data_IF_940729770936
#
_entry.id   IF_940729770936
#
_cell.length_a   1.000
_cell.length_b   1.000
_cell.length_c   1.000
_cell.angle_alpha   90.00
_cell.angle_beta   90.00
_cell.angle_gamma   90.00
#
_symmetry.space_group_name_H-M   'P 1'
#
loop_
_entity.id
_entity.type
_entity.pdbx_description
1 polymer ?
#
# COMPACT_ATOMS: atom_id res chain seq x y z
N UNK A 1 19.27 23.09 -11.62
CA UNK A 1 18.55 22.22 -9.95
C UNK A 1 18.69 20.40 -10.64
N UNK A 2 18.95 19.81 -9.75
CA UNK A 2 18.92 18.64 -9.65
C UNK A 2 18.07 17.55 -9.93
N UNK A 3 18.18 16.92 -10.72
CA UNK A 3 17.36 15.63 -11.80
C UNK A 3 16.09 15.33 -10.89
N UNK A 4 16.52 14.83 -9.46
CA UNK A 4 15.45 14.60 -8.20
C UNK A 4 14.17 15.49 -8.40
N UNK A 5 14.84 16.86 -8.19
CA UNK A 5 14.11 18.22 -7.47
C UNK A 5 13.34 18.65 -8.54
N UNK A 6 13.90 18.62 -10.14
CA UNK A 6 13.42 18.93 -11.29
C UNK A 6 12.02 17.92 -11.59
N UNK A 7 12.37 16.37 -11.30
CA UNK A 7 11.30 15.49 -11.85
C UNK A 7 10.00 15.52 -10.78
N UNK A 8 10.47 15.56 -9.09
CA UNK A 8 9.84 16.03 -7.95
C UNK A 8 8.49 17.25 -8.19
N UNK A 9 9.62 18.53 -8.82
CA UNK A 9 8.72 19.65 -8.93
C UNK A 9 7.74 18.86 -10.06
N UNK A 10 7.72 18.85 -11.10
CA UNK A 10 7.48 18.34 -12.75
C UNK A 10 6.04 17.03 -12.05
N UNK A 11 6.06 16.24 -11.18
CA UNK A 11 4.90 15.27 -10.62
C UNK A 11 4.33 16.05 -9.60
N UNK A 12 4.81 17.05 -8.81
CA UNK A 12 3.37 17.26 -7.87
C UNK A 12 2.86 18.48 -8.74
N UNK A 13 3.51 19.00 -9.53
CA UNK A 13 2.58 19.74 -10.36
C UNK A 13 1.14 19.22 -11.20
N UNK A 14 1.02 17.78 -11.12
CA UNK A 14 -0.03 17.32 -11.41
C UNK A 14 -0.83 16.78 -10.23
N UNK A 15 -2.33 17.21 -10.70
CA UNK A 15 -3.38 17.16 -9.71
C UNK A 15 -4.10 15.73 -10.06
N UNK A 16 -3.01 14.48 -9.80
CA UNK A 16 -3.30 13.31 -9.91
C UNK A 16 -4.08 12.67 -8.45
N UNK A 17 -5.39 13.19 -8.42
CA UNK A 17 -6.23 12.60 -7.29
C UNK A 17 -6.54 10.96 -7.92
N UNK A 18 -6.29 10.18 -7.62
CA UNK A 18 -6.68 8.76 -7.65
C UNK A 18 -8.02 8.33 -7.93
N UNK A 19 -8.08 7.76 -9.06
CA UNK A 19 -7.31 6.83 -10.16
C UNK A 19 -6.91 8.08 -11.11
N UNK A 20 -6.75 8.85 -11.22
CA UNK A 20 -6.00 9.86 -12.30
C UNK A 20 -4.71 10.12 -12.19
N UNK A 21 -3.93 9.76 -13.61
CA UNK A 21 -2.56 10.28 -13.53
C UNK A 21 -2.13 10.91 -13.98
N UNK A 22 -2.74 11.90 -14.79
CA UNK A 22 -2.61 13.10 -15.49
C UNK A 22 -1.46 13.04 -16.37
N UNK A 23 -0.68 13.58 -16.61
CA UNK A 23 0.33 13.53 -16.75
C UNK A 23 1.87 12.91 -16.22
N UNK A 24 1.68 12.56 -15.41
CA UNK A 24 3.08 11.79 -14.15
C UNK A 24 3.15 10.73 -14.49
N UNK A 25 3.23 9.87 -15.60
CA UNK A 25 3.51 8.87 -16.37
C UNK A 25 4.08 8.83 -17.53
N UNK A 26 3.37 9.74 -18.03
CA UNK A 26 4.14 10.87 -19.33
C UNK A 26 5.60 11.34 -19.35
N UNK A 27 5.51 11.93 -18.42
CA UNK A 27 6.95 12.68 -17.54
C UNK A 27 7.85 11.32 -17.25
N UNK A 28 7.28 10.82 -16.65
CA UNK A 28 8.35 9.72 -16.38
C UNK A 28 9.25 8.83 -17.80
N UNK A 29 8.01 8.24 -18.23
CA UNK A 29 8.47 7.20 -19.52
C UNK A 29 9.51 8.48 -20.46
N UNK A 30 8.74 9.60 -20.20
CA UNK A 30 9.81 10.99 -21.52
C UNK A 30 11.29 10.67 -21.27
N UNK A 31 11.58 10.59 -19.76
CA UNK A 31 12.19 11.16 -18.82
C UNK A 31 13.12 9.47 -18.81
N UNK A 32 12.74 8.41 -18.84
CA UNK A 32 13.36 6.46 -18.47
C UNK A 32 13.55 6.37 -20.34
N UNK A 33 13.05 6.89 -21.29
CA UNK A 33 13.33 5.99 -22.69
C UNK A 33 14.24 6.92 -22.98
N UNK A 34 15.10 8.44 -22.31
CA UNK A 34 15.70 9.08 -22.38
C UNK A 34 17.09 8.22 -21.65
N UNK A 35 17.06 7.66 -20.86
CA UNK A 35 18.32 6.37 -20.22
C UNK A 35 17.79 5.29 -21.22
N UNK A 36 16.95 4.84 -21.79
CA UNK A 36 17.30 3.97 -22.78
C UNK A 36 16.78 2.54 -22.28
N UNK A 37 15.71 2.85 -21.13
CA UNK A 37 14.43 1.87 -21.20
C UNK A 37 13.09 1.69 -22.35
N UNK A 38 13.13 1.05 -22.07
CA UNK A 38 11.72 0.41 -23.00
C UNK A 38 10.37 0.90 -22.26
N UNK A 39 9.70 1.34 -22.44
CA UNK A 39 8.20 1.92 -21.82
C UNK A 39 7.05 0.95 -22.43
N UNK A 40 6.36 0.95 -21.72
CA UNK A 40 4.98 0.26 -21.89
C UNK A 40 4.29 0.58 -20.98
N UNK A 41 2.96 1.28 -21.83
CA UNK A 41 1.80 1.81 -20.74
C UNK A 41 0.70 0.46 -20.85
N UNK A 42 0.68 0.15 -20.06
CA UNK A 42 -0.77 -0.76 -19.92
C UNK A 42 -1.83 0.09 -18.89
N UNK A 43 -2.88 -0.60 -19.43
CA UNK A 43 -4.06 0.06 -19.19
C UNK A 43 -5.14 -1.21 -18.78
N UNK A 44 -6.19 -0.86 -17.62
CA UNK A 44 -6.83 -1.99 -17.23
C UNK A 44 -8.05 -0.79 -16.58
N UNK A 45 -9.62 -1.83 -16.85
CA UNK A 45 -10.77 -1.57 -16.16
C UNK A 45 -11.31 -0.90 -17.56
N UNK A 46 -12.85 0.01 -17.89
CA UNK A 46 -13.49 0.54 -19.09
C UNK A 46 -13.44 1.78 -18.69
N UNK A 47 -12.56 1.84 -20.00
CA UNK A 47 -12.55 3.79 -20.24
C UNK A 47 -13.56 4.96 -20.18
N UNK A 48 -14.90 4.13 -19.54
CA UNK A 48 -16.11 4.59 -19.32
C UNK A 48 -16.42 4.23 -18.06
N UNK A 49 -15.46 3.56 -17.37
CA UNK A 49 -16.31 2.90 -16.38
C UNK A 49 -15.65 4.13 -15.23
N UNK A 50 -16.36 3.76 -14.01
CA UNK A 50 -16.43 4.98 -12.59
C UNK A 50 -16.27 3.72 -11.20
N UNK A 51 -15.67 4.02 -10.46
CA UNK A 51 -15.49 3.40 -8.86
C UNK A 51 -14.25 2.27 -9.34
N UNK A 52 -14.45 1.30 -8.97
CA UNK A 52 -13.91 -0.26 -9.19
C UNK A 52 -13.48 -0.54 -10.60
N UNK A 53 -14.86 0.15 -11.74
CA UNK A 53 -14.48 -0.14 -13.13
C UNK A 53 -13.89 0.57 -13.89
N UNK A 54 -13.61 1.58 -13.21
CA UNK A 54 -12.28 3.20 -13.62
C UNK A 54 -11.13 2.43 -14.71
N UNK A 55 -11.06 3.23 -15.82
CA UNK A 55 -9.69 2.15 -16.28
C UNK A 55 -8.60 3.59 -16.05
N UNK A 56 -7.00 2.59 -15.05
CA UNK A 56 -6.22 2.90 -14.61
C UNK A 56 -5.00 2.88 -15.96
N UNK A 57 -4.19 3.75 -15.92
CA UNK A 57 -2.86 3.74 -16.17
C UNK A 57 -2.19 3.31 -15.90
N UNK A 58 -1.42 2.51 -15.94
CA UNK A 58 0.32 1.41 -15.14
C UNK A 58 1.29 2.14 -16.53
N UNK A 59 2.53 2.40 -15.75
CA UNK A 59 3.51 2.48 -16.66
C UNK A 59 4.43 0.92 -16.31
N UNK A 60 5.32 0.41 -17.20
CA UNK A 60 6.03 -0.39 -16.92
C UNK A 60 7.06 -0.09 -18.05
N UNK A 61 8.52 0.20 -17.10
CA UNK A 61 9.90 0.70 -17.88
C UNK A 61 10.55 0.03 -17.45
N UNK A 62 11.29 -1.02 -18.84
CA UNK A 62 12.69 -1.87 -18.37
C UNK A 62 13.50 -1.20 -19.25
N UNK A 63 14.94 -1.59 -18.41
CA UNK A 63 16.27 -1.77 -19.38
C UNK A 63 16.87 -2.96 -18.86
N UNK A 64 17.52 -3.61 -19.98
CA UNK A 64 18.37 -4.70 -20.06
C UNK A 64 19.69 -4.94 -19.57
N UNK A 65 20.19 -5.43 -18.57
CA UNK A 65 21.20 -6.22 -18.23
C UNK A 65 21.87 -6.29 -19.30
N UNK A 66 23.34 -6.50 -19.37
CA UNK A 66 24.11 -7.23 -20.05
C UNK A 66 24.51 -8.81 -19.56
N UNK A 67 24.08 -9.81 -18.65
CA UNK A 67 23.70 -10.80 -18.13
C UNK A 67 22.22 -11.32 -17.77
N UNK A 68 22.15 -12.19 -18.60
CA UNK A 68 20.73 -12.49 -18.64
C UNK A 68 20.25 -13.68 -17.14
N UNK A 69 21.80 -13.82 -16.85
CA UNK A 69 21.27 -14.64 -15.08
C UNK A 69 21.71 -13.73 -14.03
N UNK A 70 21.80 -12.65 -14.50
CA UNK A 70 21.83 -11.63 -13.09
C UNK A 70 20.23 -11.11 -12.66
N UNK A 71 20.58 -10.51 -11.45
CA UNK A 71 19.08 -10.11 -10.91
C UNK A 71 18.69 -8.97 -11.44
N UNK A 72 17.47 -9.21 -11.78
CA UNK A 72 16.57 -8.38 -11.90
C UNK A 72 15.70 -7.22 -10.51
N UNK A 73 16.09 -6.20 -10.39
CA UNK A 73 15.48 -5.29 -9.29
C UNK A 73 14.66 -3.99 -9.80
N UNK A 74 13.17 -4.39 -9.53
CA UNK A 74 12.42 -3.45 -10.16
C UNK A 74 11.94 -2.29 -8.57
N UNK A 75 11.84 -1.23 -9.71
CA UNK A 75 11.18 -0.31 -8.43
C UNK A 75 9.88 0.49 -8.71
N UNK A 76 8.95 0.09 -7.16
CA UNK A 76 7.28 0.02 -7.66
C UNK A 76 6.93 1.24 -6.91
N UNK A 77 6.14 1.89 -7.28
CA UNK A 77 5.44 2.97 -6.68
C UNK A 77 4.23 3.58 -7.05
N UNK A 78 3.55 4.89 -6.71
CA UNK A 78 2.14 5.13 -7.42
C UNK A 78 2.17 6.40 -7.70
N UNK A 79 1.89 7.04 -8.63
CA UNK A 79 1.55 8.64 -8.87
C UNK A 79 0.09 9.35 -8.86
N UNK A 80 -0.83 8.28 -8.17
CA UNK A 80 -2.15 8.97 -7.66
C UNK A 80 -2.10 9.43 -6.30
N UNK A 81 -2.40 10.14 -5.67
CA UNK A 81 -2.72 10.56 -4.34
C UNK A 81 -4.07 10.57 -4.03
N UNK A 82 -3.95 11.23 -2.59
CA UNK A 82 -5.48 11.11 -1.57
C UNK A 82 -5.59 12.34 -1.93
N UNK A 83 -7.14 12.60 -2.16
CA UNK A 83 -7.75 14.07 -1.93
C UNK A 83 -7.32 15.45 -1.12
N UNK A 84 -7.06 15.77 -1.50
CA UNK A 84 -6.21 17.49 -0.58
C UNK A 84 -7.02 17.83 0.65
N UNK A 85 -8.73 17.54 0.72
CA UNK A 85 -9.26 17.89 1.70
C UNK A 85 -9.51 19.47 0.90
N UNK A 86 -9.66 20.50 2.34
CA UNK A 86 -9.74 21.79 2.17
C UNK A 86 -8.71 22.35 1.83
N UNK A 87 -8.63 22.84 0.34
CA UNK A 87 -7.46 23.68 -0.06
C UNK A 87 -7.29 24.91 0.40
N UNK A 88 -8.34 25.52 1.01
CA UNK A 88 -7.94 26.98 1.78
C UNK A 88 -7.40 27.12 3.51
N UNK A 89 -7.21 25.55 3.44
CA UNK A 89 -6.11 25.35 5.16
C UNK A 89 -4.98 24.81 4.93
N UNK A 90 -4.52 25.02 3.32
CA UNK A 90 -2.93 24.60 2.90
C UNK A 90 -2.24 25.86 2.82
N UNK A 91 -0.83 26.42 4.02
CA UNK A 91 -0.17 26.95 3.58
C UNK A 91 0.20 27.52 2.13
N UNK A 92 0.75 26.55 1.56
CA UNK A 92 0.59 26.22 -0.42
C UNK A 92 -0.17 25.79 -1.01
N UNK A 93 -0.72 26.11 -2.02
CA UNK A 93 -1.73 25.35 -3.05
C UNK A 93 -1.06 23.52 -2.86
N UNK A 94 -1.92 23.22 -2.92
CA UNK A 94 -1.35 21.38 -2.72
C UNK A 94 -0.51 21.14 -3.99
N UNK A 95 -0.61 21.45 -5.41
CA UNK A 95 -0.21 21.44 -6.38
C UNK A 95 0.89 22.36 -7.03
N UNK A 96 1.09 23.26 -6.23
CA UNK A 96 2.05 24.22 -5.96
C UNK A 96 3.44 23.87 -6.81
N UNK A 97 3.95 22.98 -5.66
CA UNK A 97 5.13 22.09 -5.45
C UNK A 97 5.99 23.18 -5.06
N UNK A 98 6.07 24.18 -4.01
CA UNK A 98 7.30 24.91 -3.64
C UNK A 98 8.01 24.85 -2.85
N UNK A 99 8.75 25.42 -2.78
CA UNK A 99 10.08 25.13 -2.29
C UNK A 99 10.12 26.23 -1.10
N UNK A 100 9.82 25.73 0.66
CA UNK A 100 10.15 26.74 0.78
C UNK A 100 10.63 25.99 2.55
N UNK A 101 11.35 27.12 3.30
CA UNK A 101 11.89 27.05 4.82
C UNK A 101 12.55 25.51 4.82
N UNK A 102 13.28 25.24 3.44
CA UNK A 102 14.60 23.98 2.85
C UNK A 102 13.05 22.32 3.06
N UNK A 103 12.47 22.97 2.84
CA UNK A 103 11.23 21.65 2.12
C UNK A 103 10.47 22.00 1.07
N UNK A 104 10.27 21.02 0.45
CA UNK A 104 9.12 20.57 -0.89
C UNK A 104 7.81 20.46 -0.51
N UNK A 105 7.01 21.68 -0.61
CA UNK A 105 5.53 21.70 -0.34
C UNK A 105 4.44 21.07 -1.52
N UNK A 106 3.70 20.21 -1.24
CA UNK A 106 2.20 19.58 -1.87
C UNK A 106 1.85 18.33 -1.58
N UNK A 107 0.70 17.89 -1.88
CA UNK A 107 0.13 16.99 -2.19
C UNK A 107 0.78 15.76 -3.03
N UNK A 108 1.35 14.66 -2.37
CA UNK A 108 2.16 13.25 -2.81
C UNK A 108 3.68 13.79 -2.84
N UNK A 109 4.07 15.20 -1.92
CA UNK A 109 5.56 15.18 -1.73
C UNK A 109 5.87 13.60 -0.69
N UNK A 110 5.43 13.26 0.21
CA UNK A 110 5.79 12.43 1.25
C UNK A 110 5.47 11.16 0.21
N UNK A 111 4.04 10.70 0.19
CA UNK A 111 3.64 9.44 -0.70
C UNK A 111 2.58 9.71 -1.86
N UNK A 112 3.87 9.31 -3.19
CA UNK A 112 5.30 9.22 -3.09
C UNK A 112 5.89 9.17 -4.06
N UNK A 113 5.90 11.29 -4.80
CA UNK A 113 5.93 11.31 -6.00
C UNK A 113 7.49 11.71 -5.92
N UNK A 114 7.95 11.93 -4.88
CA UNK A 114 9.51 12.29 -4.61
C UNK A 114 10.01 11.07 -4.06
N UNK A 115 9.96 10.09 -4.09
CA UNK A 115 10.54 8.85 -3.90
C UNK A 115 10.71 8.40 -5.20
N UNK A 116 9.42 8.57 -6.34
CA UNK A 116 9.37 7.74 -7.20
C UNK A 116 10.90 8.69 -8.36
N UNK A 117 11.13 10.02 -7.91
CA UNK A 117 12.09 11.32 -8.63
C UNK A 117 13.56 10.87 -8.06
N UNK A 118 13.70 10.28 -7.10
CA UNK A 118 14.86 9.98 -6.52
C UNK A 118 15.62 9.20 -7.48
N UNK A 119 14.36 8.00 -6.99
CA UNK A 119 14.64 6.77 -7.71
C UNK A 119 15.67 6.42 -9.72
N UNK A 120 14.59 7.87 -10.14
CA UNK A 120 15.04 7.97 -11.84
C UNK A 120 16.18 8.64 -11.85
N UNK A 121 16.36 9.85 -10.77
CA UNK A 121 17.92 10.17 -10.37
C UNK A 121 19.04 9.58 -9.93
N UNK A 122 18.51 8.56 -9.23
CA UNK A 122 19.70 7.73 -8.77
C UNK A 122 20.24 6.66 -10.27
N UNK A 123 18.99 6.27 -11.15
CA UNK A 123 19.06 5.22 -12.08
C UNK A 123 19.68 6.31 -13.58
N UNK A 124 19.94 7.26 -13.25
CA UNK A 124 20.26 8.25 -14.37
C UNK A 124 21.91 8.26 -14.45
N UNK A 125 22.45 8.20 -12.72
CA UNK A 125 23.61 8.60 -12.27
C UNK A 125 24.13 7.06 -12.64
N UNK A 126 23.62 5.87 -12.42
CA UNK A 126 24.17 4.53 -12.21
C UNK A 126 24.20 4.08 -13.61
N UNK A 127 23.46 4.54 -14.52
CA UNK A 127 23.56 3.93 -15.94
C UNK A 127 24.43 4.91 -16.48
N UNK A 128 25.11 5.71 -16.47
CA UNK A 128 26.38 6.90 -16.57
C UNK A 128 27.39 6.10 -16.05
N UNK A 129 27.37 5.89 -14.78
CA UNK A 129 28.30 5.27 -14.71
C UNK A 129 28.84 3.47 -14.72
N UNK A 130 27.90 2.78 -14.79
CA UNK A 130 27.70 1.39 -15.20
C UNK A 130 27.00 1.19 -16.34
N UNK A 131 27.38 1.69 -17.68
CA UNK A 131 27.00 1.34 -18.58
C UNK A 131 26.56 0.20 -19.35
N UNK A 132 27.39 -0.70 -18.79
CA UNK A 132 27.29 -2.26 -19.13
C UNK A 132 26.85 -2.96 -17.94
N UNK A 133 26.29 -2.38 -17.05
CA UNK A 133 25.81 -3.15 -15.96
C UNK A 133 24.96 -4.70 -16.31
N UNK A 134 25.12 -5.42 -14.96
CA UNK A 134 24.88 -6.90 -15.16
C UNK A 134 22.85 -7.23 -15.15
N UNK A 135 22.90 -6.77 -14.29
CA UNK A 135 21.74 -7.33 -14.13
C UNK A 135 20.27 -5.78 -14.67
N UNK A 136 19.14 -7.05 -15.21
CA UNK A 136 17.58 -6.26 -15.20
C UNK A 136 17.34 -5.10 -14.34
N UNK A 137 17.29 -3.57 -15.02
CA UNK A 137 16.79 -2.81 -13.53
C UNK A 137 14.94 -2.25 -14.39
N UNK A 138 14.09 -2.45 -13.56
CA UNK A 138 12.70 -2.17 -14.00
C UNK A 138 12.13 -1.29 -13.18
N UNK A 139 10.69 -0.08 -13.68
CA UNK A 139 9.89 0.61 -12.65
C UNK A 139 8.58 0.62 -12.77
N UNK A 140 7.86 -0.12 -12.02
CA UNK A 140 6.50 -0.35 -12.10
C UNK A 140 5.87 0.73 -10.90
N UNK A 141 4.81 1.63 -11.94
CA UNK A 141 4.10 2.92 -11.36
C UNK A 141 2.84 2.83 -12.43
N UNK A 142 1.91 2.67 -10.59
CA UNK A 142 0.71 3.08 -11.05
C UNK A 142 -0.32 4.14 -10.72
N UNK A 143 -1.54 4.31 -11.08
CA UNK A 143 -2.34 5.64 -10.61
C UNK A 143 -3.12 4.74 -9.85
N UNK A 144 -3.60 4.05 -8.90
CA UNK A 144 -4.66 3.34 -8.66
C UNK A 144 -3.88 2.37 -7.22
N UNK A 145 -2.89 3.30 -6.17
CA UNK A 145 -3.06 2.63 -5.17
C UNK A 145 -3.51 2.53 -3.74
N UNK A 146 -3.96 4.31 -3.85
CA UNK A 146 -4.46 5.46 -3.15
C UNK A 146 -6.15 4.90 -3.19
N UNK A 147 -6.60 4.46 -4.34
CA UNK A 147 -8.11 4.11 -4.23
C UNK A 147 -8.72 2.70 -3.99
N UNK A 148 -9.27 2.07 -5.11
CA UNK A 148 -9.72 0.91 -4.90
C UNK A 148 -8.70 0.04 -5.05
N UNK A 149 -7.13 -0.06 -5.52
CA UNK A 149 -6.24 -0.52 -6.29
C UNK A 149 -6.64 -2.14 -6.46
N UNK A 150 -7.99 -2.04 -7.97
CA UNK A 150 -7.81 -3.09 -8.33
C UNK A 150 -7.54 -3.38 -9.99
N UNK A 151 -7.46 -1.87 -10.39
CA UNK A 151 -6.69 -1.96 -12.09
C UNK A 151 -5.46 -1.25 -12.24
N UNK A 152 -4.63 -1.55 -10.68
CA UNK A 152 -3.49 -0.83 -10.79
C UNK A 152 -2.47 -1.63 -10.62
N UNK A 153 -1.39 -2.23 -9.64
CA UNK A 153 -0.89 -2.56 -9.70
C UNK A 153 -0.83 -4.24 -9.80
N UNK A 154 -1.72 -4.66 -8.91
CA UNK A 154 -2.08 -5.94 -9.40
C UNK A 154 -2.46 -6.73 -10.70
N UNK A 155 -3.16 -6.15 -11.52
CA UNK A 155 -3.28 -6.26 -12.84
C UNK A 155 -2.19 -6.04 -13.44
N UNK A 156 -1.76 -5.21 -13.25
CA UNK A 156 -0.19 -5.47 -13.68
C UNK A 156 0.68 -6.47 -13.46
N UNK A 157 1.22 -6.79 -12.64
CA UNK A 157 2.28 -8.02 -11.89
C UNK A 157 1.69 -9.43 -12.64
N UNK A 158 0.19 -9.26 -12.59
CA UNK A 158 -0.66 -10.54 -13.33
C UNK A 158 -0.59 -10.49 -14.37
N UNK A 159 -0.19 -9.20 -14.92
CA UNK A 159 0.01 -9.35 -16.79
C UNK A 159 1.64 -9.56 -17.25
N UNK A 160 2.51 -9.23 -15.73
CA UNK A 160 3.55 -9.19 -15.97
C UNK A 160 4.21 -10.76 -15.81
N UNK A 161 3.83 -11.46 -14.92
CA UNK A 161 3.33 -13.03 -14.57
C UNK A 161 3.59 -13.92 -15.90
N UNK A 162 2.01 -13.59 -16.62
CA UNK A 162 1.59 -14.17 -16.95
C UNK A 162 2.28 -14.09 -18.72
N UNK A 163 3.47 -12.89 -18.91
CA UNK A 163 4.37 -12.97 -19.77
C UNK A 163 5.41 -13.48 -19.57
N UNK A 164 5.35 -14.12 -18.24
CA UNK A 164 7.24 -14.86 -17.57
C UNK A 164 8.28 -13.91 -17.19
N UNK A 165 7.74 -12.25 -16.96
CA UNK A 165 8.53 -11.44 -16.53
C UNK A 165 8.96 -11.63 -15.70
N UNK A 166 10.76 -11.75 -15.08
CA UNK A 166 11.25 -12.26 -13.76
C UNK A 166 11.35 -10.93 -13.07
N UNK A 167 11.28 -11.07 -12.00
CA UNK A 167 11.63 -9.80 -10.70
C UNK A 167 12.17 -10.78 -9.67
N UNK A 168 13.10 -10.25 -9.50
CA UNK A 168 13.92 -11.10 -7.98
C UNK A 168 13.98 -10.10 -6.88
N UNK A 169 13.97 -9.01 -7.38
CA UNK A 169 13.78 -7.79 -5.93
C UNK A 169 12.83 -6.94 -6.41
N UNK A 170 12.13 -6.24 -5.41
CA UNK A 170 11.27 -5.06 -5.68
C UNK A 170 11.53 -4.10 -4.54
N UNK A 171 11.81 -3.25 -4.63
CA UNK A 171 12.10 -1.75 -4.12
C UNK A 171 10.90 -0.50 -3.95
N UNK A 172 10.04 -0.84 -3.09
CA UNK A 172 9.06 0.11 -2.86
C UNK A 172 9.17 1.33 -2.18
N UNK A 173 9.16 2.51 -2.83
CA UNK A 173 9.38 3.72 -2.55
C UNK A 173 8.32 4.72 -1.43
N UNK A 174 7.74 3.47 -0.73
CA UNK A 174 6.24 4.09 0.40
C UNK A 174 7.39 4.64 1.57
N UNK A 175 6.83 5.98 2.12
CA UNK A 175 7.17 6.61 3.30
C UNK A 175 7.22 6.03 4.25
N UNK A 176 8.85 4.90 4.54
CA UNK A 176 8.88 4.01 5.52
C UNK A 176 9.45 4.68 6.51
N UNK A 177 10.33 5.82 6.57
CA UNK A 177 10.82 6.35 7.48
C UNK A 177 10.05 7.29 8.65
N UNK A 178 10.83 7.34 10.06
CA UNK A 178 9.76 7.86 11.39
C UNK A 178 10.07 8.76 11.93
N UNK A 179 11.60 8.73 12.28
CA UNK A 179 11.58 10.08 12.80
C UNK A 179 13.37 10.98 12.13
N UNK A 180 13.87 9.56 11.42
CA UNK A 180 14.99 10.13 10.64
C UNK A 180 15.47 9.39 8.81
N UNK A 181 15.54 10.30 7.97
CA UNK A 181 15.71 9.01 6.75
C UNK A 181 16.30 7.33 7.04
N UNK A 182 15.49 6.70 6.78
CA UNK A 182 16.08 5.29 6.59
C UNK A 182 15.97 4.48 8.13
N UNK A 183 15.44 5.48 8.95
CA UNK A 183 15.83 4.61 10.21
C UNK A 183 14.78 3.33 10.26
N UNK A 184 13.60 3.09 9.52
CA UNK A 184 13.19 2.18 9.55
C UNK A 184 12.66 1.69 7.90
N UNK A 185 12.79 0.52 7.63
CA UNK A 185 11.94 -0.02 6.22
C UNK A 185 11.56 -0.79 6.28
N UNK A 186 10.76 -1.55 5.81
CA UNK A 186 9.31 -2.25 5.99
C UNK A 186 10.13 -3.86 4.64
N UNK A 187 9.75 -4.55 5.43
CA UNK A 187 10.48 -6.36 4.99
C UNK A 187 9.05 -6.91 4.80
N UNK A 188 8.11 -6.18 5.05
CA UNK A 188 6.78 -6.98 5.30
C UNK A 188 5.91 -6.31 5.42
N UNK A 189 4.48 -6.72 5.06
CA UNK A 189 3.29 -6.65 5.86
C UNK A 189 2.17 -7.48 6.63
N UNK A 190 1.39 -6.78 6.92
CA UNK A 190 0.33 -7.50 8.00
C UNK A 190 -0.68 -7.92 6.52
N UNK A 191 -1.39 -9.23 6.74
CA UNK A 191 -2.53 -8.88 5.65
C UNK A 191 -3.52 -8.07 6.50
N UNK A 192 -4.64 -7.92 5.27
CA UNK A 192 -5.96 -7.08 5.93
C UNK A 192 -7.11 -7.76 5.26
N UNK A 193 -7.95 -8.35 6.02
CA UNK A 193 -9.29 -8.69 5.82
C UNK A 193 -10.46 -8.44 6.40
N UNK A 194 -11.47 -7.70 5.48
CA UNK A 194 -12.41 -6.94 6.24
C UNK A 194 -13.93 -7.84 6.01
N UNK A 195 -14.48 -7.51 7.17
CA UNK A 195 -15.67 -8.44 7.18
C UNK A 195 -16.98 -7.29 7.35
N UNK A 196 -18.24 -7.74 6.39
CA UNK A 196 -19.53 -6.92 6.97
C UNK A 196 -20.62 -7.85 7.12
N UNK A 197 -20.92 -7.96 8.78
CA UNK A 197 -21.31 -8.82 8.79
C UNK A 197 -22.98 -7.74 8.85
N UNK A 198 -24.04 -9.03 8.77
CA UNK A 198 -25.21 -8.63 9.03
C UNK A 198 -25.91 -9.43 9.54
N UNK A 199 -27.12 -9.06 10.95
CA UNK A 199 -27.53 -10.10 11.15
C UNK A 199 -29.30 -9.57 11.28
N UNK A 200 -29.98 -10.71 10.88
CA UNK A 200 -31.28 -10.12 10.48
C UNK A 200 -31.76 -10.85 11.63
N UNK A 201 -32.91 -10.37 12.16
CA UNK A 201 -33.85 -10.75 13.51
C UNK A 201 -35.55 -10.77 12.79
N UNK A 202 -35.90 -10.52 13.87
CA UNK A 202 -37.79 -9.92 13.21
C UNK A 202 -37.88 -8.53 14.26
N UNK A 203 -38.26 -7.29 13.33
CA UNK A 203 -39.12 -6.50 13.81
C UNK A 203 -40.24 -6.30 14.62
N UNK A 204 -40.11 -5.48 16.20
CA UNK A 204 -40.98 -5.65 16.52
C UNK A 204 -41.62 -4.77 17.93
N UNK A 205 -42.55 -4.39 18.67
CA UNK A 205 -42.72 -3.42 19.85
C UNK A 205 -41.76 -3.95 20.61
N UNK A 206 -41.20 -2.98 21.59
CA UNK A 206 -40.04 -3.69 22.86
C UNK A 206 -40.92 -4.03 23.89
N UNK A 207 -42.44 -3.86 23.98
CA UNK A 207 -42.99 -4.24 24.93
C UNK A 207 -43.95 -5.87 24.63
N UNK A 208 -43.90 -6.58 24.00
CA UNK A 208 -43.83 -7.93 23.31
C UNK A 208 -42.64 -8.56 22.58
N UNK A 209 -41.71 -8.55 23.38
CA UNK A 209 -40.38 -9.38 22.59
C UNK A 209 -40.75 -10.59 22.53
N UNK A 210 -41.84 -11.40 22.87
CA UNK A 210 -41.74 -12.51 22.18
C UNK A 210 -42.61 -13.05 21.17
N UNK A 211 -43.10 -11.67 20.38
CA UNK A 211 -43.24 -11.52 18.91
C UNK A 211 -42.29 -11.25 18.27
N UNK A 212 -41.40 -10.94 18.93
CA UNK A 212 -40.29 -10.00 17.66
C UNK A 212 -38.33 -11.06 17.78
N UNK A 213 -37.85 -11.11 16.49
CA UNK A 213 -36.11 -11.23 17.10
C UNK A 213 -35.46 -10.52 17.34
N UNK A 214 -34.79 -9.93 18.48
CA UNK A 214 -33.80 -9.12 18.49
C UNK A 214 -32.65 -9.18 18.11
N UNK A 215 -31.70 -8.80 16.72
CA UNK A 215 -31.10 -9.05 16.54
C UNK A 215 -29.60 -8.59 17.27
N UNK A 216 -29.47 -7.76 17.97
CA UNK A 216 -28.57 -7.43 18.50
C UNK A 216 -28.31 -7.80 20.40
N UNK A 217 -29.48 -8.96 21.07
CA UNK A 217 -29.47 -9.44 21.23
C UNK A 217 -28.67 -11.17 21.58
N UNK A 218 -28.98 -11.23 20.20
CA UNK A 218 -28.76 -12.32 19.68
C UNK A 218 -27.60 -12.09 19.19
N UNK A 219 -27.00 -11.18 18.26
CA UNK A 219 -25.75 -10.92 18.31
C UNK A 219 -23.90 -10.56 19.45
N UNK A 220 -24.83 -10.29 20.46
CA UNK A 220 -24.23 -9.38 21.53
C UNK A 220 -23.02 -10.23 22.63
N UNK A 221 -23.55 -11.89 22.41
CA UNK A 221 -22.53 -13.00 23.14
C UNK A 221 -21.62 -12.87 21.99
N UNK A 222 -22.26 -13.31 20.81
CA UNK A 222 -20.94 -13.58 19.75
C UNK A 222 -19.91 -12.31 19.36
N UNK A 223 -20.07 -11.48 19.76
CA UNK A 223 -19.12 -10.12 19.29
C UNK A 223 -18.23 -10.47 20.64
N UNK A 224 -18.75 -10.59 21.77
CA UNK A 224 -18.09 -10.74 23.18
C UNK A 224 -16.95 -11.91 22.73
N UNK A 225 -17.64 -12.94 22.84
CA UNK A 225 -16.88 -13.53 22.30
C UNK A 225 -15.57 -13.53 20.99
N UNK A 226 -15.78 -13.05 19.97
CA UNK A 226 -14.75 -12.65 18.80
C UNK A 226 -14.00 -11.63 19.64
N UNK A 227 -14.34 -10.33 20.25
CA UNK A 227 -13.70 -9.49 20.79
C UNK A 227 -12.71 -10.14 21.46
N UNK A 228 -12.89 -11.06 22.36
CA UNK A 228 -11.98 -11.71 23.62
C UNK A 228 -11.09 -13.02 22.82
N UNK A 229 -11.17 -13.29 21.23
CA UNK A 229 -10.59 -14.19 20.80
C UNK A 229 -9.28 -14.16 20.30
N UNK A 230 -8.38 -14.52 21.24
CA UNK A 230 -6.82 -14.94 20.90
C UNK A 230 -6.54 -15.54 19.58
N UNK A 231 -6.19 -14.94 18.40
CA UNK A 231 -6.34 -15.08 17.13
C UNK A 231 -4.96 -16.20 17.02
N UNK A 232 -3.87 -15.94 17.33
CA UNK A 232 -2.31 -15.82 17.27
C UNK A 232 -1.64 -15.01 18.97
N UNK A 233 -0.25 -15.53 18.25
CA UNK A 233 0.77 -14.60 19.46
C UNK A 233 1.52 -13.95 18.35
N UNK A 234 1.52 -13.71 17.42
CA UNK A 234 2.05 -13.21 16.34
C UNK A 234 3.65 -14.33 16.01
N UNK A 235 4.89 -13.49 15.73
CA UNK A 235 5.90 -14.15 15.55
C UNK A 235 7.26 -13.07 15.67
N UNK A 236 8.62 -13.82 15.55
CA UNK A 236 9.69 -12.47 15.57
C UNK A 236 9.32 -11.52 14.55
N UNK A 237 8.91 -11.51 13.47
CA UNK A 237 8.45 -10.56 12.41
C UNK A 237 7.42 -9.50 12.58
N UNK A 238 6.20 -10.14 13.04
CA UNK A 238 4.71 -9.70 13.02
C UNK A 238 4.30 -9.80 14.64
N UNK A 239 3.54 -8.65 14.78
CA UNK A 239 2.47 -8.85 16.13
C UNK A 239 1.36 -9.93 16.07
N UNK A 240 0.88 -10.08 17.25
CA UNK A 240 -0.63 -11.21 16.73
C UNK A 240 -1.41 -10.04 16.16
N UNK A 241 -2.39 -11.16 15.41
CA UNK A 241 -3.32 -10.90 14.64
C UNK A 241 -4.33 -10.13 15.77
N UNK A 242 -5.12 -8.86 15.46
CA UNK A 242 -5.85 -8.09 15.49
C UNK A 242 -7.23 -7.83 14.99
N UNK A 243 -8.45 -7.76 15.34
CA UNK A 243 -9.54 -7.63 15.19
C UNK A 243 -10.09 -6.67 15.72
N UNK A 244 -10.38 -5.36 14.75
CA UNK A 244 -10.90 -4.23 15.55
C UNK A 244 -12.52 -4.31 14.70
N UNK A 245 -13.50 -3.70 15.26
CA UNK A 245 -14.75 -3.23 15.23
C UNK A 245 -14.83 -1.63 14.55
N UNK A 246 -14.88 -1.49 13.54
CA UNK A 246 -14.85 -0.27 13.21
C UNK A 246 -16.69 0.72 13.30
N UNK A 247 -17.42 -0.22 12.88
CA UNK A 247 -18.81 0.39 13.23
C UNK A 247 -19.70 -0.91 13.58
N UNK A 248 -20.96 0.26 14.35
CA UNK A 248 -22.05 -0.81 14.84
C UNK A 248 -23.14 -0.22 13.85
N UNK A 249 -24.02 -0.20 13.88
CA UNK A 249 -25.05 0.39 12.97
C UNK A 249 -26.75 -0.77 13.12
N UNK A 250 -27.46 -0.06 13.65
CA UNK A 250 -28.89 -0.78 13.39
C UNK A 250 -29.87 -0.18 14.08
N UNK A 251 -31.17 -0.60 14.57
CA UNK A 251 -32.36 0.25 14.92
C UNK A 251 -32.12 1.24 14.15
N UNK A 252 -34.34 1.86 14.38
CA UNK A 252 -34.75 3.08 13.78
C UNK A 252 -34.97 4.33 14.62
N UNK A 253 -34.40 4.48 15.26
CA UNK A 253 -33.93 5.55 15.89
C UNK A 253 -35.28 5.75 16.86
N UNK A 254 -36.48 4.84 17.02
CA UNK A 254 -37.54 4.74 17.89
C UNK A 254 -37.13 4.04 19.20
N UNK A 255 -37.33 4.51 20.17
CA UNK A 255 -37.13 3.90 21.69
C UNK A 255 -37.32 2.64 22.08
N UNK A 256 -38.48 2.47 21.10
CA UNK A 256 -40.05 1.32 21.62
C UNK A 256 -39.57 0.18 20.48
N UNK A 257 -38.93 0.46 19.14
CA UNK A 257 -39.12 -0.57 18.52
C UNK A 257 -37.74 -1.35 18.43
N UNK A 258 -37.83 -2.76 18.47
CA UNK A 258 -36.76 -3.52 18.16
C UNK A 258 -36.80 -3.02 17.12
N UNK A 259 -34.70 -3.49 16.31
CA UNK A 259 -34.64 -3.58 14.68
C UNK A 259 -34.90 -4.82 13.89
N UNK A 260 -34.66 -4.28 12.68
CA UNK A 260 -35.07 -6.05 11.82
C UNK A 260 -33.44 -6.55 11.76
N UNK A 261 -32.76 -5.60 11.81
CA UNK A 261 -30.97 -5.85 11.35
C UNK A 261 -30.72 -5.00 12.14
N UNK A 262 -29.24 -6.15 12.62
CA UNK A 262 -28.04 -4.87 13.23
C UNK A 262 -26.86 -5.14 11.89
N UNK A 263 -25.71 -4.38 11.53
CA UNK A 263 -24.47 -4.21 10.76
C UNK A 263 -23.39 -3.69 11.18
N UNK A 264 -22.11 -4.86 11.33
CA UNK A 264 -21.12 -4.91 11.80
C UNK A 264 -20.07 -4.56 10.85
N UNK A 265 -19.35 -3.78 10.67
CA UNK A 265 -18.16 -3.21 9.81
C UNK A 265 -17.01 -4.00 10.88
N UNK A 266 -15.82 -5.03 10.55
CA UNK A 266 -15.14 -4.81 11.26
C UNK A 266 -13.59 -5.42 10.23
N UNK A 267 -12.76 -5.58 10.80
CA UNK A 267 -11.18 -5.51 9.96
C UNK A 267 -10.08 -6.55 10.86
N UNK A 268 -9.31 -7.50 10.23
CA UNK A 268 -8.04 -8.38 10.85
C UNK A 268 -7.13 -7.69 9.84
N UNK A 269 -6.10 -7.56 10.74
CA UNK A 269 -4.68 -6.93 10.52
C UNK A 269 -3.96 -8.21 10.87
N UNK A 270 -3.48 -9.15 10.04
CA UNK A 270 -2.96 -10.40 10.40
C UNK A 270 -1.54 -10.90 9.55
N UNK A 271 -1.20 -11.54 10.81
CA UNK A 271 0.10 -12.29 10.15
C UNK A 271 0.64 -13.22 9.28
N UNK A 272 1.43 -13.91 9.61
CA UNK A 272 1.82 -15.04 8.42
C UNK A 272 1.27 -16.39 9.43
N UNK A 273 0.55 -16.30 10.42
CA UNK A 273 0.66 -17.22 11.52
C UNK A 273 -1.20 -17.85 11.25
N UNK A 274 -1.92 -17.19 10.35
CA UNK A 274 -3.08 -17.22 9.95
C UNK A 274 -2.66 -17.09 7.93
N UNK A 275 -4.23 -17.30 7.53
CA UNK A 275 -4.49 -16.95 6.32
C UNK A 275 -5.97 -16.39 6.37
N UNK A 276 -6.35 -15.61 5.48
CA UNK A 276 -7.93 -15.08 5.11
C UNK A 276 -9.13 -16.11 5.47
N UNK A 277 -8.51 -17.56 4.75
CA UNK A 277 -9.57 -18.91 5.30
C UNK A 277 -9.74 -19.22 6.48
N UNK A 278 -8.48 -19.13 6.98
CA UNK A 278 -8.55 -19.63 8.54
C UNK A 278 -9.52 -19.00 9.63
N UNK A 279 -9.00 -17.03 8.83
CA UNK A 279 -9.74 -16.03 10.02
C UNK A 279 -11.03 -16.25 9.58
N UNK A 280 -10.99 -16.59 8.39
CA UNK A 280 -13.06 -16.73 7.91
C UNK A 280 -13.46 -17.99 8.95
N UNK A 281 -13.41 -19.34 8.82
CA UNK A 281 -13.13 -20.04 9.14
C UNK A 281 -13.97 -20.23 10.85
N UNK A 282 -12.43 -19.38 11.55
CA UNK A 282 -12.87 -19.01 13.10
C UNK A 282 -13.53 -18.01 13.24
N UNK A 283 -13.69 -17.78 12.36
CA UNK A 283 -15.04 -16.08 12.57
C UNK A 283 -16.22 -16.85 12.59
N UNK A 284 -16.45 -18.01 11.38
CA UNK A 284 -17.62 -18.65 11.28
C UNK A 284 -18.17 -19.66 12.68
N UNK A 285 -17.17 -20.16 12.95
CA UNK A 285 -17.08 -21.36 13.65
C UNK A 285 -17.99 -20.83 15.29
N UNK A 286 -17.13 -19.56 15.44
CA UNK A 286 -17.78 -18.79 16.79
C UNK A 286 -19.20 -18.27 16.35
N UNK A 287 -19.27 -17.45 15.56
CA UNK A 287 -20.76 -17.13 15.02
C UNK A 287 -21.88 -17.96 15.28
N UNK A 288 -21.77 -19.28 14.41
CA UNK A 288 -22.04 -20.45 14.36
C UNK A 288 -22.78 -21.52 15.86
N UNK A 289 -21.26 -21.31 16.86
CA UNK A 289 -21.79 -21.82 17.71
C UNK A 289 -23.11 -21.16 18.62
N UNK A 290 -23.47 -19.65 18.53
CA UNK A 290 -24.15 -18.71 19.22
C UNK A 290 -25.67 -18.98 18.25
N UNK A 291 -25.38 -18.50 16.92
CA UNK A 291 -26.64 -18.95 16.19
C UNK A 291 -27.36 -20.17 15.79
N UNK A 292 -26.89 -21.39 16.20
CA UNK A 292 -27.28 -22.12 15.90
C UNK A 292 -28.55 -22.69 16.50
N UNK A 293 -28.51 -22.48 17.68
CA UNK A 293 -30.10 -22.32 18.05
C UNK A 293 -31.04 -21.07 17.98
N UNK A 294 -30.11 -19.68 17.18
CA UNK A 294 -31.05 -18.71 17.54
C UNK A 294 -32.27 -18.85 16.46
N UNK A 295 -32.83 -17.85 16.71
CA UNK A 295 -34.14 -17.35 15.43
C UNK A 295 -33.81 -16.36 14.36
N UNK A 296 -32.43 -15.81 14.47
CA UNK A 296 -32.02 -14.69 13.50
C UNK A 296 -30.94 -15.88 12.95
N UNK A 297 -30.54 -15.36 11.76
CA UNK A 297 -30.02 -15.32 10.91
C UNK A 297 -29.02 -14.48 10.75
N UNK A 298 -27.75 -14.61 10.37
CA UNK A 298 -26.38 -14.20 10.10
C UNK A 298 -26.29 -14.17 8.29
N UNK A 299 -25.06 -13.22 7.82
CA UNK A 299 -24.68 -13.20 6.70
C UNK A 299 -23.35 -12.12 7.11
N UNK A 300 -22.02 -12.77 6.10
CA UNK A 300 -21.22 -11.98 6.01
C UNK A 300 -20.07 -11.73 4.69
N UNK A 301 -20.01 -10.46 4.26
CA UNK A 301 -19.23 -10.41 3.07
C UNK A 301 -18.18 -9.77 3.43
N UNK A 302 -17.00 -11.00 2.77
CA UNK A 302 -15.35 -10.57 2.76
C UNK A 302 -14.51 -10.23 2.08
N UNK A 303 -14.05 -8.92 2.24
CA UNK A 303 -13.37 -8.17 1.25
C UNK A 303 -11.48 -8.59 1.45
N UNK A 304 -11.01 -9.11 1.19
CA UNK A 304 -9.62 -9.14 1.28
C UNK A 304 -8.95 -8.51 0.68
N UNK A 305 -8.29 -7.12 1.19
CA UNK A 305 -7.21 -6.45 0.57
C UNK A 305 -6.06 -6.71 0.19
N UNK A 306 -5.40 -7.64 1.00
CA UNK A 306 -3.79 -8.53 0.89
C UNK A 306 -3.92 -9.50 1.22
N UNK A 307 -2.82 -10.49 1.56
CA UNK A 307 -2.20 -11.76 2.38
C UNK A 307 -0.87 -10.72 2.72
N UNK A 308 -0.32 -11.58 3.85
CA UNK A 308 0.80 -10.97 4.94
C UNK A 308 1.87 -11.25 4.11
N UNK A 309 3.38 -10.61 3.60
CA UNK A 309 4.34 -11.09 3.40
C UNK A 309 5.49 -10.85 3.49
N UNK A 310 6.72 -11.31 4.51
CA UNK A 310 7.49 -11.46 4.64
C UNK A 310 8.72 -11.69 3.40
N UNK A 311 9.93 -10.35 3.05
CA UNK A 311 11.33 -10.68 2.84
C UNK A 311 12.30 -10.88 3.98
N UNK A 312 12.58 -12.22 3.52
CA UNK A 312 13.70 -12.46 5.22
C UNK A 312 15.10 -11.83 5.12
N UNK A 313 15.75 -11.64 5.57
CA UNK A 313 17.08 -11.10 6.03
C UNK A 313 18.17 -11.84 4.89
N UNK A 314 18.37 -11.00 4.26
CA UNK A 314 19.60 -11.83 3.21
C UNK A 314 20.02 -10.53 1.91
N UNK A 315 20.43 -10.90 1.03
CA UNK A 315 21.24 -10.04 -0.26
C UNK A 315 20.18 -8.78 -0.21
N UNK A 316 19.34 -8.83 -0.53
CA UNK A 316 18.57 -7.54 -0.55
C UNK A 316 18.08 -7.09 0.73
N UNK A 317 18.03 -7.29 1.62
CA UNK A 317 17.83 -6.49 2.90
C UNK A 317 18.96 -6.17 3.60
N UNK A 318 19.43 -6.77 3.26
CA UNK A 318 21.07 -6.53 3.44
C UNK A 318 21.64 -5.28 2.49
N UNK A 319 21.58 -5.33 1.79
CA UNK A 319 21.62 -4.23 0.48
C UNK A 319 21.44 -2.81 0.91
N UNK A 320 20.15 -3.12 1.27
CA UNK A 320 19.48 -1.67 1.65
C UNK A 320 20.00 -0.97 2.70
N UNK A 321 19.93 -2.15 3.55
CA UNK A 321 20.58 -1.61 5.02
C UNK A 321 21.84 -0.97 5.36
N UNK A 322 22.43 -1.70 4.19
CA UNK A 322 24.36 -1.37 4.05
C UNK A 322 23.89 0.33 3.33
N UNK A 323 23.18 0.39 2.12
CA UNK A 323 23.50 1.86 1.28
C UNK A 323 22.59 2.76 2.38
N UNK A 324 21.85 2.59 3.57
CA UNK A 324 21.41 3.71 4.14
C UNK A 324 22.62 3.49 5.44
N UNK A 325 23.26 2.95 5.92
CA UNK A 325 24.28 2.90 6.92
C UNK A 325 25.11 3.70 6.08
N UNK A 326 25.49 3.43 5.17
CA UNK A 326 26.67 4.16 4.64
C UNK A 326 26.14 5.48 4.29
N UNK A 327 25.16 6.06 3.37
CA UNK A 327 24.95 7.65 3.15
C UNK A 327 24.32 8.14 4.89
N UNK A 328 23.83 8.00 5.60
CA UNK A 328 23.32 8.51 6.89
C UNK A 328 23.82 8.08 8.14
N UNK A 329 24.61 7.18 7.94
CA UNK A 329 25.04 6.85 9.71
C UNK A 329 23.44 5.92 10.09
N UNK A 330 22.94 6.05 9.97
CA UNK A 330 21.83 5.07 10.96
C UNK A 330 21.70 3.58 10.76
N UNK A 331 21.27 3.32 11.90
CA UNK A 331 21.00 1.39 11.69
C UNK A 331 19.67 1.37 11.76
N UNK A 332 19.31 1.06 10.13
CA UNK A 332 17.81 0.46 10.02
C UNK A 332 17.39 -0.24 10.69
N UNK A 333 16.13 -0.31 11.46
CA UNK A 333 14.74 -1.10 11.54
C UNK A 333 14.37 -1.99 11.04
N UNK A 334 14.45 -3.46 11.07
CA UNK A 334 12.81 -4.18 9.92
C UNK A 334 11.80 -3.87 10.95
N UNK A 335 10.95 -3.53 9.96
CA UNK A 335 9.61 -3.52 10.62
C UNK A 335 8.27 -3.95 9.93
N UNK A 336 7.06 -4.79 9.81
CA UNK A 336 5.93 -4.89 9.29
C UNK A 336 5.29 -4.61 9.87
N UNK A 337 5.05 -3.10 10.22
CA UNK A 337 3.84 -2.58 10.86
C UNK A 337 3.41 -1.43 9.86
N UNK A 338 2.25 -0.94 10.32
CA UNK A 338 1.87 0.38 9.74
C UNK A 338 0.47 -0.32 8.50
N UNK A 339 0.10 0.46 7.48
CA UNK A 339 -0.89 0.03 6.48
C UNK A 339 -0.58 -1.11 5.54
N UNK A 340 -1.39 -0.69 4.56
CA UNK A 340 -0.83 -1.69 3.22
C UNK A 340 -0.14 -0.88 2.29
N UNK A 341 0.83 -1.61 1.27
CA UNK A 341 1.10 -1.07 0.13
C UNK A 341 1.09 -2.22 -0.80
N UNK A 342 1.07 -1.51 -2.35
CA UNK A 342 0.95 -2.73 -3.36
C UNK A 342 2.36 -3.92 -3.35
N UNK A 343 3.31 -3.65 -2.42
CA UNK A 343 4.04 -4.75 -2.01
C UNK A 343 3.45 -6.07 -2.04
N UNK A 344 2.21 -6.53 -0.96
CA UNK A 344 1.52 -7.07 -0.77
C UNK A 344 0.51 -7.90 -2.35
N UNK A 345 0.82 -7.23 -3.53
CA UNK A 345 0.64 -7.95 -4.77
C UNK A 345 2.06 -8.49 -5.60
N UNK A 346 2.69 -7.69 -5.47
CA UNK A 346 3.67 -8.07 -5.77
C UNK A 346 4.56 -8.94 -5.55
N UNK A 347 5.10 -9.14 -4.00
CA UNK A 347 5.36 -10.16 -3.87
C UNK A 347 4.58 -11.95 -3.73
N UNK A 348 3.72 -12.05 -3.48
CA UNK A 348 3.36 -12.90 -3.95
C UNK A 348 2.92 -13.60 -5.36
N UNK A 349 2.95 -12.73 -6.34
CA UNK A 349 2.34 -12.66 -7.51
C UNK A 349 3.67 -13.22 -8.33
N UNK A 350 4.78 -12.17 -8.53
CA UNK A 350 5.99 -12.12 -9.18
C UNK A 350 7.12 -13.50 -8.33
N UNK A 351 6.87 -13.89 -7.04
CA UNK A 351 7.28 -14.47 -6.22
C UNK A 351 9.11 -13.50 -5.95
N UNK A 352 8.67 -12.39 -5.89
CA UNK A 352 9.78 -11.39 -5.43
C UNK A 352 9.74 -11.24 -3.76
N UNK A 353 11.20 -10.83 -3.84
CA UNK A 353 11.76 -10.36 -2.45
C UNK A 353 11.56 -8.59 -2.38
N UNK A 354 10.51 -8.28 -1.11
CA UNK A 354 10.04 -6.92 -1.47
C UNK A 354 10.43 -6.35 -0.04
N UNK A 355 11.07 -4.84 -0.23
CA UNK A 355 11.17 -3.92 0.85
C UNK A 355 10.97 -2.28 0.04
N UNK A 356 10.06 -2.05 1.37
CA UNK A 356 10.07 -0.89 1.52
C UNK A 356 10.89 0.45 2.00
N UNK A 357 11.18 1.16 1.47
CA UNK A 357 12.20 2.62 1.70
C UNK A 357 11.60 3.70 0.70
N UNK A 358 11.33 5.07 1.89
CA UNK A 358 11.02 5.95 1.49
C UNK A 358 11.13 7.14 2.35
N UNK A 359 10.52 8.38 2.20
CA UNK A 359 10.94 9.60 2.52
C UNK A 359 10.06 9.25 4.16
N UNK A 360 10.34 10.40 5.13
CA UNK A 360 9.24 10.10 6.38
C UNK A 360 7.74 10.03 6.02
N UNK A 361 6.77 10.07 6.95
CA UNK A 361 5.77 9.48 7.01
C UNK A 361 4.92 10.80 7.67
N UNK A 362 5.38 11.30 8.61
CA UNK A 362 5.08 12.65 9.56
C UNK A 362 4.01 13.04 9.31
N UNK A 363 3.90 13.78 7.54
CA UNK A 363 3.02 14.46 6.90
C UNK A 363 1.67 13.86 5.41
N UNK A 364 2.41 12.41 5.67
CA UNK A 364 1.20 11.87 4.91
C UNK A 364 -0.28 11.97 5.15
N UNK A 365 -0.98 12.26 3.93
CA UNK A 365 -2.42 12.30 3.92
C UNK A 365 -3.09 13.58 4.64
N UNK A 366 -2.20 14.48 5.34
CA UNK A 366 -2.30 15.60 5.73
C UNK A 366 -2.09 16.69 4.78
N UNK A 367 -2.70 18.28 5.21
CA UNK A 367 -2.81 19.33 4.69
C UNK A 367 -1.16 19.83 5.07
N UNK A 368 -0.95 20.46 4.09
CA UNK A 368 0.54 20.66 4.59
C UNK A 368 1.95 19.60 4.32
N UNK A 369 1.15 18.76 3.62
CA UNK A 369 2.18 17.65 2.79
C UNK A 369 3.80 17.95 2.62
N UNK A 370 4.57 17.20 2.97
CA UNK A 370 5.62 18.16 2.11
C UNK A 370 7.23 17.28 2.72
N UNK A 371 7.99 17.62 2.04
CA UNK A 371 9.31 16.48 2.64
C UNK A 371 10.67 17.26 2.14
N UNK A 372 11.41 17.20 3.27
CA UNK A 372 12.98 17.71 3.57
C UNK A 372 13.70 17.68 1.69
N UNK A 373 14.12 19.16 1.73
CA UNK A 373 15.00 18.94 0.56
C UNK A 373 16.29 17.99 0.20
N UNK A 374 16.69 18.36 1.97
CA UNK A 374 18.37 17.61 2.15
C UNK A 374 18.10 16.14 2.30
N UNK A 375 16.96 15.46 2.22
CA UNK A 375 16.32 13.84 2.53
C UNK A 375 15.87 13.25 1.49
N UNK A 376 15.97 14.18 0.00
CA UNK A 376 15.49 13.48 -0.82
C UNK A 376 16.96 13.42 -2.16
N UNK A 377 18.49 14.04 -1.32
CA UNK A 377 19.71 14.06 -1.97
C UNK A 377 20.08 12.60 -1.24
N UNK A 378 19.95 12.36 0.12
CA UNK A 378 20.54 11.23 0.33
C UNK A 378 19.51 10.09 0.10
N UNK A 379 18.15 10.28 -0.17
CA UNK A 379 17.59 8.42 -0.75
C UNK A 379 18.07 8.56 -1.84
N UNK A 380 18.40 9.51 -2.84
CA UNK A 380 18.57 8.98 -3.98
C UNK A 380 20.07 8.45 -4.22
N UNK A 381 21.01 9.11 -3.59
CA UNK A 381 22.45 8.38 -2.87
C UNK A 381 22.14 7.16 -2.46
N UNK A 382 21.30 6.93 -1.60
CA UNK A 382 20.60 5.14 -0.68
C UNK A 382 20.57 4.53 -1.87
N UNK A 383 19.24 4.92 -3.22
CA UNK A 383 19.12 4.40 -4.14
C UNK A 383 20.07 4.06 -5.10
N UNK A 384 21.14 4.45 -5.37
CA UNK A 384 22.51 4.82 -5.93
C UNK A 384 23.22 3.49 -5.56
N UNK A 385 23.43 3.57 -4.07
CA UNK A 385 24.56 2.25 -3.35
C UNK A 385 23.69 0.93 -3.81
N UNK A 386 22.40 1.30 -3.60
CA UNK A 386 21.37 -0.07 -3.88
C UNK A 386 21.01 -0.66 -5.33
N UNK A 387 21.48 -0.05 -5.97
CA UNK A 387 21.52 -0.41 -7.64
C UNK A 387 23.11 -0.98 -7.79
N UNK A 388 23.77 -0.02 -6.80
CA UNK A 388 25.52 -0.39 -7.31
C UNK A 388 25.73 -2.09 -6.68
N UNK A 389 24.92 -2.20 -5.44
CA UNK A 389 25.16 -3.72 -4.88
C UNK A 389 24.85 -4.65 -5.82
N UNK A 390 23.57 -4.79 -6.20
CA UNK A 390 22.74 -5.45 -6.84
C UNK A 390 22.88 -5.61 -8.37
N UNK A 391 23.04 -4.49 -9.08
CA UNK A 391 22.54 -4.55 -10.67
C UNK A 391 24.14 -4.30 -11.30
N UNK A 392 25.41 -4.24 -10.53
CA UNK A 392 26.71 -3.59 -11.28
C UNK A 392 26.87 -4.47 -11.67
#
# INVERSE_FOLDING_TARGET
>A
MTTYLSLSTRLLKQPSITPNDCDCQNILAEFLSGLGFDCEFMYFGDPNGQGDDAQVKNLYAKKKGSDPDAAHLCFAGHTDVVPTGDESLWTYPPFSATLADGCLWGRGASDMKTAIACFCAAVERFVCAYPNHKGDISLLITADEEGVAINGTKKAVMELARRSERMDFCLVGEPSSTATLGDVIKNGRRGSLSGRLVVTGKQGHIAYPHLAINPIHELAPALAELVACEWDMGNDYFPATSMQISNVSGGTGATNVIPNSVEVLFNFRFCTENTAESLQAKTHAILDKHFGSSKANYTIEWNLSGEPFLTPKGEFVDAVVHAIKAVTGTDAALSTSGGTSDGRFIAPIMNAQVVELGVLNDTIHQIDEKVAVDDLEKLTLIYGKILEKLIA
#
